data_IF_561297291885
#
_entry.id   IF_561297291885
#
_cell.length_a   1.000
_cell.length_b   1.000
_cell.length_c   1.000
_cell.angle_alpha   90.00
_cell.angle_beta   90.00
_cell.angle_gamma   90.00
#
_symmetry.space_group_name_H-M   'P 1'
#
loop_
_entity.id
_entity.type
_entity.pdbx_description
1 polymer ?
#
# COMPACT_ATOMS: atom_id res chain seq x y z
N UNK A 1 -17.51 -15.22 9.15
CA UNK A 1 -16.81 -15.89 8.49
C UNK A 1 -15.58 -15.99 8.69
N UNK A 2 -15.05 -16.67 9.38
CA UNK A 2 -13.41 -16.30 10.34
C UNK A 2 -12.65 -16.74 8.96
N UNK A 3 -11.82 -15.65 8.59
CA UNK A 3 -10.71 -15.53 7.77
C UNK A 3 -9.58 -16.42 8.53
N UNK A 4 -9.27 -17.92 8.45
CA UNK A 4 -8.37 -18.83 8.14
C UNK A 4 -7.29 -18.40 7.46
N UNK A 5 -6.44 -17.14 8.67
CA UNK A 5 -5.56 -16.60 8.01
C UNK A 5 -3.90 -17.98 8.16
N UNK A 6 -4.46 -18.99 8.67
CA UNK A 6 -3.64 -20.14 8.62
C UNK A 6 -3.14 -21.09 7.05
N UNK A 7 -4.57 -20.85 6.65
CA UNK A 7 -4.45 -21.20 5.11
C UNK A 7 -3.57 -20.68 4.29
N UNK A 8 -3.43 -19.41 4.50
CA UNK A 8 -2.65 -18.25 3.73
C UNK A 8 -0.76 -18.46 4.20
N UNK A 9 -0.49 -19.39 5.12
CA UNK A 9 0.93 -20.11 5.36
C UNK A 9 1.24 -21.04 4.82
N UNK A 10 2.44 -20.74 4.08
CA UNK A 10 2.54 -22.21 3.40
C UNK A 10 3.77 -22.00 3.50
N UNK A 11 4.98 -23.35 4.16
CA UNK A 11 6.11 -23.48 3.78
C UNK A 11 6.97 -23.42 2.92
N UNK A 12 7.95 -22.73 2.05
CA UNK A 12 8.26 -22.65 0.76
C UNK A 12 8.63 -24.21 0.57
N UNK A 13 8.91 -25.26 1.18
CA UNK A 13 9.37 -26.34 1.51
C UNK A 13 8.09 -27.13 0.41
N UNK A 14 7.18 -26.58 1.04
CA UNK A 14 5.57 -27.30 0.99
C UNK A 14 4.95 -26.79 -1.07
N UNK A 15 5.20 -25.21 -0.46
CA UNK A 15 4.71 -24.68 -1.84
C UNK A 15 5.51 -25.09 -3.36
N UNK A 16 7.17 -25.30 -3.28
CA UNK A 16 7.64 -26.04 -4.38
C UNK A 16 6.63 -27.65 -4.86
N UNK A 17 6.19 -28.07 -3.72
CA UNK A 17 5.74 -29.26 -4.38
C UNK A 17 4.21 -29.05 -4.65
N UNK A 18 3.78 -27.82 -4.48
CA UNK A 18 2.23 -27.78 -5.28
C UNK A 18 1.63 -26.47 -5.71
N UNK A 19 3.16 -25.82 -6.44
CA UNK A 19 2.82 -24.23 -6.75
C UNK A 19 1.90 -24.01 -7.85
N UNK A 20 1.85 -24.67 -9.06
CA UNK A 20 0.66 -25.02 -9.45
C UNK A 20 -1.03 -24.93 -9.11
N UNK A 21 -0.92 -25.60 -7.97
CA UNK A 21 -2.47 -25.89 -7.38
C UNK A 21 -2.61 -24.95 -6.70
N UNK A 22 -1.46 -24.13 -5.99
CA UNK A 22 -1.20 -22.44 -5.34
C UNK A 22 -1.87 -21.38 -6.09
N UNK A 23 -1.05 -21.37 -6.99
CA UNK A 23 -1.40 -20.45 -8.14
C UNK A 23 -2.58 -20.53 -8.38
N UNK A 24 -3.44 -21.79 -8.90
CA UNK A 24 -4.85 -21.78 -9.59
C UNK A 24 -5.84 -21.49 -8.11
N UNK A 25 -5.88 -21.68 -7.20
CA UNK A 25 -6.30 -21.15 -6.04
C UNK A 25 -6.40 -19.30 -5.60
N UNK A 26 -5.00 -19.21 -5.84
CA UNK A 26 -4.81 -17.66 -6.02
C UNK A 26 -5.84 -16.94 -7.00
N UNK A 27 -5.69 -17.90 -8.32
CA UNK A 27 -6.11 -16.70 -9.57
C UNK A 27 -7.56 -16.63 -9.60
N UNK A 28 -8.74 -17.72 -8.54
CA UNK A 28 -9.40 -18.16 -8.72
C UNK A 28 -10.15 -17.07 -7.08
N UNK A 29 -9.60 -17.44 -6.17
CA UNK A 29 -10.22 -16.85 -4.91
C UNK A 29 -9.72 -15.22 -4.95
N UNK A 30 -8.56 -15.12 -5.22
CA UNK A 30 -8.14 -13.37 -5.33
C UNK A 30 -7.10 -13.57 -3.69
N UNK A 31 -7.12 -14.37 -3.57
CA UNK A 31 -6.66 -14.34 -1.71
C UNK A 31 -5.26 -15.01 -1.65
N UNK A 32 -4.06 -13.92 -0.97
CA UNK A 32 -2.65 -14.36 -1.44
C UNK A 32 -2.32 -15.31 -0.37
N UNK A 33 -0.97 -15.80 -0.45
CA UNK A 33 -0.98 -17.53 -0.04
C UNK A 33 1.01 -16.21 0.61
N UNK A 34 1.41 -16.21 1.68
CA UNK A 34 2.36 -16.28 2.47
C UNK A 34 3.34 -17.39 2.63
N UNK A 35 4.56 -16.90 2.12
CA UNK A 35 5.29 -18.36 1.77
C UNK A 35 6.65 -18.45 2.67
N UNK A 36 6.47 -19.13 3.85
CA UNK A 36 7.95 -19.26 4.72
C UNK A 36 8.66 -19.85 4.33
N UNK A 37 9.86 -18.98 5.15
CA UNK A 37 11.00 -20.34 5.48
C UNK A 37 11.34 -20.03 6.84
N UNK A 38 12.03 -21.18 7.48
CA UNK A 38 12.36 -21.22 8.88
C UNK A 38 11.15 -20.44 9.76
N UNK A 39 10.06 -20.59 9.33
CA UNK A 39 8.69 -19.87 9.89
C UNK A 39 8.96 -18.44 9.68
N UNK A 40 9.62 -18.04 9.16
CA UNK A 40 9.20 -16.28 8.80
C UNK A 40 8.70 -16.25 7.34
N UNK A 41 7.81 -15.66 7.40
CA UNK A 41 7.71 -14.73 6.16
C UNK A 41 8.53 -14.43 5.20
N UNK A 42 8.70 -14.98 3.53
CA UNK A 42 10.07 -14.71 2.58
C UNK A 42 8.95 -13.81 1.41
N UNK A 43 8.17 -14.62 0.72
CA UNK A 43 7.60 -14.14 -0.43
C UNK A 43 5.73 -14.32 -0.12
N UNK A 44 5.69 -13.85 -0.68
CA UNK A 44 3.90 -14.03 -1.00
C UNK A 44 3.57 -14.25 -2.94
N UNK A 45 2.45 -14.91 -2.87
CA UNK A 45 1.97 -15.52 -3.93
C UNK A 45 0.51 -14.51 -3.99
N UNK A 46 0.65 -13.91 -5.15
CA UNK A 46 -0.64 -13.22 -5.62
C UNK A 46 -0.74 -12.97 -6.70
N UNK A 47 -1.85 -12.61 -7.42
CA UNK A 47 -2.47 -12.33 -8.77
C UNK A 47 -1.32 -11.36 -9.63
N UNK A 48 -1.48 -11.60 -11.08
CA UNK A 48 -1.04 -10.46 -11.94
C UNK A 48 -1.90 -9.48 -12.11
N UNK A 49 -2.89 -9.64 -11.31
CA UNK A 49 -3.83 -7.81 -11.28
C UNK A 49 -3.15 -7.38 -10.17
N UNK A 50 -3.39 -8.33 -9.45
CA UNK A 50 -2.44 -7.49 -7.94
C UNK A 50 -1.60 -6.80 -7.46
N UNK A 51 -0.50 -7.51 -8.69
CA UNK A 51 0.55 -6.76 -8.69
C UNK A 51 0.51 -6.19 -9.61
N UNK A 52 -0.03 -5.94 -10.76
CA UNK A 52 -0.36 -4.20 -11.86
C UNK A 52 -1.06 -3.42 -11.01
N UNK A 53 -2.00 -3.62 -9.90
CA UNK A 53 -2.40 -3.00 -9.33
C UNK A 53 -1.63 -2.07 -7.97
N UNK A 54 -1.09 -2.80 -7.18
CA UNK A 54 0.21 -2.58 -6.38
C UNK A 54 1.51 -1.61 -7.34
N UNK A 55 1.43 -1.86 -8.84
CA UNK A 55 2.60 -0.87 -9.62
C UNK A 55 1.72 0.30 -10.00
N UNK A 56 0.84 -0.03 -10.24
CA UNK A 56 0.10 1.13 -10.64
C UNK A 56 -0.87 2.26 -9.49
N UNK A 57 -0.38 1.99 -8.10
CA UNK A 57 -0.71 2.84 -6.97
C UNK A 57 1.03 3.42 -6.23
N UNK A 58 1.59 2.88 -7.06
CA UNK A 58 3.32 3.20 -6.55
C UNK A 58 3.41 4.58 -7.30
N UNK A 59 3.26 4.50 -8.60
CA UNK A 59 3.28 5.25 -9.59
C UNK A 59 2.31 6.16 -9.28
N UNK A 60 1.25 5.70 -8.94
CA UNK A 60 0.44 7.13 -8.92
C UNK A 60 0.77 8.21 -7.53
N UNK A 61 0.63 7.32 -6.57
CA UNK A 61 1.18 8.00 -5.44
C UNK A 61 2.66 9.10 -5.70
N UNK A 62 3.49 8.70 -6.47
CA UNK A 62 4.79 9.27 -6.86
C UNK A 62 3.83 11.09 -7.98
N UNK A 63 3.60 10.44 -8.99
CA UNK A 63 3.08 11.14 -10.01
C UNK A 63 2.14 12.53 -9.00
N UNK A 64 1.46 11.91 -7.95
CA UNK A 64 0.92 13.14 -7.10
C UNK A 64 1.28 13.68 -6.48
N UNK A 65 2.37 13.40 -5.36
CA UNK A 65 3.49 14.05 -4.41
C UNK A 65 4.32 15.27 -5.55
N UNK A 66 4.88 14.63 -7.12
CA UNK A 66 4.94 15.49 -7.76
C UNK A 66 4.68 16.15 -8.26
N UNK A 67 3.15 16.22 -8.77
CA UNK A 67 2.01 17.13 -9.06
C UNK A 67 1.86 18.22 -7.92
N UNK A 68 2.29 18.06 -6.54
CA UNK A 68 1.83 18.84 -5.49
C UNK A 68 3.08 19.57 -5.10
N UNK A 69 4.27 19.20 -6.17
CA UNK A 69 5.35 19.96 -5.93
C UNK A 69 5.47 20.84 -6.86
N UNK A 70 4.97 20.58 -7.93
CA UNK A 70 4.75 21.63 -8.91
C UNK A 70 3.55 22.56 -8.98
N UNK A 71 2.45 22.09 -8.16
CA UNK A 71 1.34 23.11 -8.14
C UNK A 71 1.92 24.24 -7.03
N UNK A 72 2.86 23.59 -6.06
CA UNK A 72 3.75 24.66 -4.82
C UNK A 72 4.58 25.80 -5.53
N UNK A 73 5.61 24.72 -6.55
CA UNK A 73 6.29 26.28 -6.80
C UNK A 73 5.59 27.42 -7.51
N UNK A 74 4.69 27.09 -8.23
CA UNK A 74 3.97 28.18 -9.12
C UNK A 74 2.98 28.97 -7.73
N UNK A 75 2.51 28.46 -6.68
CA UNK A 75 1.72 29.01 -5.51
C UNK A 75 3.15 30.38 -4.79
N UNK A 76 4.28 29.19 -5.05
CA UNK A 76 5.53 30.32 -4.23
C UNK A 76 5.67 31.46 -5.50
N UNK A 77 6.00 31.21 -6.71
CA UNK A 77 6.03 32.13 -7.31
C UNK A 77 5.24 33.25 -7.69
N UNK A 78 3.82 32.77 -7.41
CA UNK A 78 2.79 34.05 -7.26
C UNK A 78 2.58 34.55 -6.31
N UNK A 79 3.42 34.39 -4.50
CA UNK A 79 2.94 34.82 -3.52
C UNK A 79 1.96 34.22 -2.89
N UNK A 80 1.03 33.22 -3.22
CA UNK A 80 0.16 32.18 -2.65
C UNK A 80 0.66 31.65 -1.59
N UNK A 81 1.19 32.03 -0.43
CA UNK A 81 1.79 31.76 0.76
C UNK A 81 1.61 32.23 1.62
N UNK A 82 1.80 31.37 2.89
CA UNK A 82 1.44 31.55 4.28
C UNK A 82 2.37 31.91 5.28
N UNK A 83 2.75 32.94 5.94
CA UNK A 83 3.29 32.61 7.41
C UNK A 83 3.46 32.16 8.02
N UNK A 84 4.53 31.64 8.71
CA UNK A 84 4.50 30.24 10.03
C UNK A 84 3.34 31.11 11.11
N UNK A 85 2.73 31.92 11.14
CA UNK A 85 2.56 32.31 11.72
C UNK A 85 0.45 32.24 11.65
N UNK A 86 0.36 32.32 10.38
CA UNK A 86 -1.26 32.31 9.36
C UNK A 86 -0.96 30.74 9.51
N UNK A 87 0.15 29.72 9.33
CA UNK A 87 0.28 28.43 9.00
C UNK A 87 0.11 27.64 10.15
N UNK A 88 0.42 28.11 11.14
CA UNK A 88 0.13 26.68 12.61
C UNK A 88 -0.59 26.67 13.21
N UNK A 89 -1.58 27.42 13.09
CA UNK A 89 -3.45 27.14 13.66
C UNK A 89 -3.92 25.76 12.55
N UNK A 90 -3.63 26.30 11.04
CA UNK A 90 -4.15 25.28 10.46
C UNK A 90 -3.19 24.09 10.27
N UNK A 91 -1.65 23.75 10.58
CA UNK A 91 -1.50 22.53 10.60
C UNK A 91 -2.08 21.58 11.72
N UNK A 92 -2.20 22.69 12.94
CA UNK A 92 -2.53 21.56 13.90
C UNK A 92 -4.07 21.00 13.43
N UNK A 93 -5.02 21.67 13.24
CA UNK A 93 -6.00 21.11 12.31
C UNK A 93 -5.84 19.87 11.09
N UNK A 94 -5.30 20.29 10.53
CA UNK A 94 -4.95 19.49 9.25
C UNK A 94 -4.25 17.95 10.09
N UNK A 95 -3.02 18.14 11.18
CA UNK A 95 -2.92 16.94 11.73
C UNK A 95 -4.06 16.10 12.29
N UNK A 96 -4.97 16.80 12.94
CA UNK A 96 -5.72 16.18 14.08
C UNK A 96 -7.31 15.42 12.75
N UNK A 97 -7.15 16.36 11.49
CA UNK A 97 -7.78 15.48 10.57
C UNK A 97 -6.70 14.37 9.76
N UNK A 98 -6.10 14.44 9.58
CA UNK A 98 -5.46 12.78 8.87
C UNK A 98 -5.16 11.80 10.20
N UNK A 99 -5.07 12.40 11.34
CA UNK A 99 -5.42 11.00 12.45
C UNK A 99 -6.70 10.98 12.56
N UNK A 100 -7.57 11.02 12.11
CA UNK A 100 -8.43 10.80 12.31
C UNK A 100 -9.57 9.72 11.01
N UNK A 101 -8.41 10.20 10.00
CA UNK A 101 -8.59 9.02 8.80
C UNK A 101 -7.49 8.30 8.91
N UNK A 102 -6.75 7.95 9.38
CA UNK A 102 -5.67 6.98 9.45
C UNK A 102 -6.57 6.18 10.71
N UNK A 103 -7.04 6.41 11.64
CA UNK A 103 -8.15 5.26 12.41
C UNK A 103 -9.63 4.91 12.07
N UNK A 104 -9.61 5.09 11.09
CA UNK A 104 -10.69 4.54 10.17
C UNK A 104 -10.61 3.63 9.24
#
# INVERSE_FOLDING_TARGET
MAIDITKGIVPITQARARLTELADDVSKSGQEKIFTKNGESYVALITAEQLAEYHGFKEAEHLSRLKALVESAEDIEAGRVYTQEEFNPRLAKLRARAERIAKK
#
